data_IF_195890066753
#
_entry.id   IF_195890066753
#
_cell.length_a   1.000
_cell.length_b   1.000
_cell.length_c   1.000
_cell.angle_alpha   90.00
_cell.angle_beta   90.00
_cell.angle_gamma   90.00
#
_symmetry.space_group_name_H-M   'P 1'
#
loop_
_entity.id
_entity.type
_entity.pdbx_description
1 polymer ?
#
# COMPACT_ATOMS: atom_id res chain seq x y z
N UNK A 1 -25.54 4.55 2.91
CA UNK A 1 -24.33 4.67 2.78
C UNK A 1 -23.40 5.24 4.07
N UNK A 2 -22.04 5.01 3.87
CA UNK A 2 -20.84 5.78 4.73
C UNK A 2 -19.71 6.08 4.46
N UNK A 3 -19.39 7.23 4.30
CA UNK A 3 -18.23 7.87 3.02
C UNK A 3 -17.08 8.31 4.65
N UNK A 4 -16.12 7.88 4.09
CA UNK A 4 -14.75 7.87 5.27
C UNK A 4 -13.46 8.31 4.11
N UNK A 5 -12.84 9.28 4.95
CA UNK A 5 -11.19 10.00 4.41
C UNK A 5 -10.57 8.76 5.04
N UNK A 6 -9.22 8.68 4.71
CA UNK A 6 -8.40 7.34 5.51
C UNK A 6 -6.94 7.77 4.66
N UNK A 7 -5.58 7.35 4.68
CA UNK A 7 -4.44 7.90 3.78
C UNK A 7 -3.67 8.87 4.43
N UNK A 8 -2.91 9.46 3.32
CA UNK A 8 -1.52 10.15 4.08
C UNK A 8 -2.53 11.77 4.52
N UNK A 9 -3.37 12.36 4.19
CA UNK A 9 -5.19 13.31 4.97
C UNK A 9 -4.44 13.17 6.48
N UNK A 10 -5.45 11.85 6.82
CA UNK A 10 -5.68 12.06 7.97
C UNK A 10 -4.40 11.09 8.82
N UNK A 11 -3.15 11.14 8.35
CA UNK A 11 -1.70 10.60 8.76
C UNK A 11 -1.15 12.02 9.19
N UNK A 12 -1.62 13.78 8.36
CA UNK A 12 -0.17 14.76 7.99
C UNK A 12 0.57 14.40 6.98
N UNK A 13 0.59 13.26 6.68
CA UNK A 13 1.85 13.13 5.60
C UNK A 13 1.51 13.42 4.03
N UNK A 14 0.74 14.59 4.08
CA UNK A 14 0.22 15.29 2.84
C UNK A 14 1.75 15.89 1.99
N UNK A 15 1.76 15.75 0.73
CA UNK A 15 2.71 16.49 -0.21
C UNK A 15 2.13 16.87 -1.33
N UNK A 16 2.52 17.75 -2.33
CA UNK A 16 1.94 17.95 -3.66
C UNK A 16 1.31 16.94 -4.64
N UNK A 17 2.08 15.53 -4.23
CA UNK A 17 1.45 14.29 -5.05
C UNK A 17 0.72 13.52 -3.95
N UNK A 18 -0.12 14.21 -2.96
CA UNK A 18 -0.88 13.55 -2.01
C UNK A 18 -2.34 13.52 -2.65
N UNK A 19 -2.83 12.57 -2.75
CA UNK A 19 -4.44 12.89 -3.24
C UNK A 19 -5.22 12.28 -1.81
N UNK A 20 -6.75 12.98 -2.06
CA UNK A 20 -7.63 12.53 -0.68
C UNK A 20 -8.05 10.78 -1.06
N UNK A 21 -7.53 10.27 -0.25
CA UNK A 21 -8.44 8.25 -0.35
C UNK A 21 -9.20 8.59 0.37
N UNK A 22 -10.75 8.12 -0.27
CA UNK A 22 -11.92 7.80 0.33
C UNK A 22 -12.54 6.89 0.00
N UNK A 23 -13.26 6.57 0.96
CA UNK A 23 -13.96 5.27 1.30
C UNK A 23 -15.50 5.07 1.08
N UNK A 24 -15.97 4.82 0.51
CA UNK A 24 -17.40 4.61 0.31
C UNK A 24 -17.90 3.45 0.77
N UNK A 25 -18.64 3.01 2.07
CA UNK A 25 -19.74 1.86 2.16
C UNK A 25 -21.06 1.51 1.68
N UNK A 26 -21.57 1.02 0.78
CA UNK A 26 -23.04 1.00 0.85
C UNK A 26 -23.31 -0.57 0.59
N UNK A 27 -24.20 -0.49 0.61
CA UNK A 27 -25.42 -1.33 0.01
C UNK A 27 -25.39 -1.76 -1.44
N UNK A 28 -24.95 -3.12 -2.03
CA UNK A 28 -24.89 -3.61 -3.10
C UNK A 28 -26.20 -3.42 -4.01
N UNK A 29 -27.43 -2.94 -3.80
CA UNK A 29 -28.75 -2.37 -4.46
C UNK A 29 -28.81 -0.90 -4.31
N UNK A 30 -27.78 -0.48 -3.33
CA UNK A 30 -27.97 1.34 -3.11
C UNK A 30 -27.02 1.97 -4.36
N UNK A 31 -28.26 2.36 -5.34
CA UNK A 31 -27.87 3.48 -6.52
C UNK A 31 -27.28 4.88 -6.23
N UNK A 32 -26.16 5.33 -6.86
CA UNK A 32 -25.58 6.67 -6.58
C UNK A 32 -25.49 7.19 -7.66
N UNK A 33 -26.71 7.81 -8.32
CA UNK A 33 -26.72 8.32 -9.17
C UNK A 33 -25.81 10.14 -9.73
N UNK A 34 -25.46 10.72 -8.04
CA UNK A 34 -25.18 11.91 -8.24
C UNK A 34 -23.64 11.99 -7.85
N UNK A 35 -23.25 10.41 -7.22
CA UNK A 35 -21.63 10.99 -6.92
C UNK A 35 -21.19 10.38 -8.39
N UNK A 36 -19.41 10.74 -8.10
CA UNK A 36 -18.64 10.32 -8.89
C UNK A 36 -17.77 9.20 -8.62
N UNK A 37 -18.34 7.88 -8.82
CA UNK A 37 -17.50 7.27 -7.77
C UNK A 37 -15.94 6.20 -8.25
N UNK A 38 -15.76 7.03 -9.23
CA UNK A 38 -14.17 6.60 -9.55
C UNK A 38 -13.16 7.51 -8.23
N UNK A 39 -13.90 8.37 -7.67
CA UNK A 39 -13.10 8.82 -6.58
C UNK A 39 -13.34 7.92 -5.50
N UNK A 40 -13.60 7.22 -5.64
CA UNK A 40 -13.87 6.60 -3.87
C UNK A 40 -13.52 4.82 -4.42
N UNK A 41 -12.61 4.78 -3.18
CA UNK A 41 -12.68 2.91 -3.03
C UNK A 41 -14.18 2.51 -1.94
N UNK A 42 -14.68 1.66 -3.08
CA UNK A 42 -16.13 0.95 -3.00
C UNK A 42 -16.00 0.07 -2.55
N UNK A 43 -16.84 0.02 -1.01
CA UNK A 43 -17.05 -1.59 -0.58
C UNK A 43 -18.25 -1.97 -0.17
N UNK A 44 -18.69 -3.07 0.59
CA UNK A 44 -20.25 -3.21 0.51
C UNK A 44 -19.76 -3.55 2.47
N UNK A 45 -20.36 -3.85 3.38
CA UNK A 45 -20.51 -4.20 4.97
C UNK A 45 -19.95 -5.37 5.07
N UNK A 46 -20.20 -6.53 4.41
CA UNK A 46 -20.18 -7.50 4.17
C UNK A 46 -18.22 -7.70 4.16
N UNK A 47 -18.10 -6.93 3.47
CA UNK A 47 -16.92 -7.48 2.79
C UNK A 47 -16.00 -6.58 3.74
N UNK A 48 -16.57 -5.52 4.43
CA UNK A 48 -15.60 -4.60 5.79
C UNK A 48 -15.17 -5.40 6.64
N UNK A 49 -16.47 -5.94 6.72
CA UNK A 49 -16.85 -7.22 8.47
C UNK A 49 -15.54 -8.78 7.73
N UNK A 50 -15.09 -9.20 6.43
CA UNK A 50 -14.72 -10.00 6.47
C UNK A 50 -13.59 -9.88 6.60
N UNK A 51 -12.95 -8.40 5.82
CA UNK A 51 -11.45 -7.48 6.20
C UNK A 51 -11.24 -7.60 7.59
N UNK A 52 -12.35 -7.24 8.14
CA UNK A 52 -11.83 -6.64 9.72
C UNK A 52 -11.43 -8.24 10.21
N UNK A 53 -12.22 -9.14 10.03
CA UNK A 53 -12.31 -10.61 10.68
C UNK A 53 -10.44 -11.50 10.49
N UNK A 54 -9.91 -11.43 8.65
CA UNK A 54 -9.01 -11.36 8.24
C UNK A 54 -7.66 -10.71 9.00
N UNK A 55 -8.18 -9.35 9.70
CA UNK A 55 -7.45 -8.58 10.35
C UNK A 55 -6.49 -8.14 9.43
N UNK A 56 -6.21 -7.77 8.06
CA UNK A 56 -5.10 -7.37 7.16
C UNK A 56 -4.88 -6.18 7.28
N UNK A 57 -3.71 -5.84 7.14
CA UNK A 57 -2.75 -4.03 7.18
C UNK A 57 -4.12 -3.29 6.41
N UNK A 58 -5.02 -3.16 5.84
CA UNK A 58 -5.66 -2.43 5.01
C UNK A 58 -7.00 -2.59 6.38
N UNK A 59 -7.30 -3.50 7.22
CA UNK A 59 -8.70 -3.31 8.09
C UNK A 59 -7.70 -2.49 9.48
N UNK A 60 -6.37 -2.58 9.89
CA UNK A 60 -6.22 -1.71 10.68
C UNK A 60 -5.72 -0.19 10.44
N UNK A 61 -5.10 -0.22 9.52
CA UNK A 61 -5.23 0.99 8.66
C UNK A 61 -6.29 2.11 8.94
N UNK A 62 -7.30 1.21 8.12
CA UNK A 62 -8.75 1.67 8.74
C UNK A 62 -9.31 2.64 9.74
N UNK A 63 -9.52 0.98 10.68
CA UNK A 63 -9.48 1.50 12.48
C UNK A 63 -8.91 2.66 12.76
N UNK A 64 -7.19 2.76 12.96
CA UNK A 64 -6.63 3.65 13.71
C UNK A 64 -6.86 4.69 12.73
N UNK A 65 -6.92 4.87 11.68
CA UNK A 65 -6.63 6.68 10.76
C UNK A 65 -7.56 7.02 9.79
N UNK A 66 -9.01 6.21 9.56
CA UNK A 66 -9.85 6.83 8.97
C UNK A 66 -10.36 7.74 10.10
N UNK A 67 -11.14 8.43 9.21
CA UNK A 67 -12.23 9.80 9.92
C UNK A 67 -13.47 9.34 8.81
N UNK A 68 -14.87 9.77 9.35
CA UNK A 68 -15.26 10.11 8.70
C UNK A 68 -16.33 10.88 8.67
N UNK A 69 -16.43 10.95 7.54
CA UNK A 69 -17.24 12.39 6.66
C UNK A 69 -18.51 12.45 6.52
N UNK A 70 -19.17 10.93 6.54
CA UNK A 70 -20.45 11.30 6.36
C UNK A 70 -21.23 10.04 6.23
N UNK A 71 -22.56 10.14 7.41
CA UNK A 71 -22.80 9.06 7.49
C UNK A 71 -24.87 9.14 7.45
N UNK A 72 -25.71 8.28 6.79
CA UNK A 72 -27.08 8.47 6.24
C UNK A 72 -27.68 8.02 7.79
N UNK A 73 -27.10 7.30 8.44
CA UNK A 73 -27.81 6.72 9.45
C UNK A 73 -27.54 7.91 10.45
N UNK A 74 -26.33 8.31 10.43
CA UNK A 74 -25.69 8.69 11.76
C UNK A 74 -24.56 7.57 12.26
N UNK A 75 -24.64 6.34 12.23
CA UNK A 75 -24.01 5.42 12.75
C UNK A 75 -22.31 5.53 11.95
N UNK A 76 -21.65 4.41 12.89
CA UNK A 76 -20.03 4.53 12.01
C UNK A 76 -19.65 3.49 12.30
N UNK A 77 -19.88 2.41 11.23
CA UNK A 77 -19.23 0.81 11.42
C UNK A 77 -18.12 0.27 11.64
N UNK A 78 -17.17 1.48 11.91
CA UNK A 78 -15.96 1.29 12.67
C UNK A 78 -15.79 1.44 13.82
N UNK A 79 -17.05 1.90 14.13
CA UNK A 79 -17.25 1.99 15.78
C UNK A 79 -17.97 0.82 16.19
N UNK A 80 -19.13 0.50 15.76
CA UNK A 80 -19.50 -0.73 15.72
C UNK A 80 -18.59 -2.23 15.66
N UNK A 81 -18.04 -2.56 15.02
CA UNK A 81 -17.14 -3.49 14.76
C UNK A 81 -16.40 -3.59 15.77
N UNK A 82 -15.44 -2.22 16.27
CA UNK A 82 -14.50 -2.28 17.45
C UNK A 82 -13.07 -2.77 16.24
N UNK A 83 -11.91 -3.24 17.01
CA UNK A 83 -11.02 -3.74 16.80
C UNK A 83 -10.62 -4.64 15.51
N UNK A 84 -9.96 -4.50 14.71
CA UNK A 84 -9.72 -5.73 13.49
C UNK A 84 -9.16 -6.98 14.77
N UNK A 85 -8.99 -8.21 13.89
CA UNK A 85 -9.11 -9.24 14.31
C UNK A 85 -7.13 -9.10 14.33
N UNK A 86 -6.60 -10.25 15.28
CA UNK A 86 -4.92 -10.31 15.06
C UNK A 86 -4.76 -10.01 13.57
N UNK A 87 -3.31 -10.20 13.32
CA UNK A 87 -3.07 -10.06 11.79
C UNK A 87 -2.57 -11.35 11.96
N UNK A 88 -2.89 -12.49 10.83
CA UNK A 88 -2.67 -13.82 11.25
C UNK A 88 -1.78 -14.56 9.96
N UNK A 89 -1.77 -13.74 8.46
CA UNK A 89 -1.54 -13.95 7.16
C UNK A 89 -0.36 -13.86 6.66
N UNK A 90 0.67 -13.01 7.49
CA UNK A 90 2.19 -12.83 7.18
C UNK A 90 2.66 -13.28 5.96
N UNK A 91 3.08 -14.63 6.39
CA UNK A 91 3.36 -15.40 5.40
C UNK A 91 3.33 -15.51 3.70
N UNK A 92 1.55 -16.02 3.67
CA UNK A 92 1.47 -15.87 2.50
C UNK A 92 1.19 -14.33 1.87
N UNK A 93 0.73 -13.26 2.76
CA UNK A 93 1.38 -11.97 1.79
C UNK A 93 2.44 -11.20 2.17
N UNK A 94 3.23 -11.76 2.80
CA UNK A 94 4.92 -11.62 2.27
C UNK A 94 5.00 -12.14 0.77
N UNK A 95 5.09 -13.50 1.02
CA UNK A 95 5.38 -14.66 -0.36
C UNK A 95 4.76 -13.73 -1.36
N UNK A 96 3.09 -13.46 -1.67
CA UNK A 96 2.46 -12.58 -2.85
C UNK A 96 3.33 -11.43 -3.04
N UNK A 97 4.25 -10.62 -2.37
CA UNK A 97 4.82 -9.03 -2.33
C UNK A 97 6.00 -9.61 -3.26
N UNK A 98 6.75 -10.36 -2.31
CA UNK A 98 8.03 -10.94 -2.73
C UNK A 98 7.83 -11.35 -4.50
N UNK A 99 6.76 -12.10 -5.48
CA UNK A 99 6.31 -12.77 -6.07
C UNK A 99 6.05 -11.69 -7.07
N UNK A 100 5.17 -10.25 -6.34
CA UNK A 100 5.12 -9.10 -7.81
C UNK A 100 6.08 -8.87 -7.47
N UNK A 101 7.12 -8.53 -6.54
CA UNK A 101 8.60 -7.61 -7.02
C UNK A 101 9.08 -8.49 -8.01
N UNK A 102 9.77 -9.66 -7.95
CA UNK A 102 10.13 -10.75 -8.81
C UNK A 102 10.18 -10.34 -9.99
N UNK A 103 8.57 -10.51 -10.22
CA UNK A 103 7.99 -10.67 -11.63
C UNK A 103 8.06 -9.03 -12.44
N UNK A 104 7.89 -8.48 -11.62
CA UNK A 104 8.57 -7.28 -11.86
C UNK A 104 10.10 -6.69 -12.27
N UNK A 105 10.66 -7.33 -11.27
CA UNK A 105 11.92 -7.06 -11.26
C UNK A 105 12.54 -8.24 -12.64
N UNK A 106 12.25 -8.99 -13.11
CA UNK A 106 12.29 -9.66 -14.08
C UNK A 106 12.10 -9.38 -15.41
N UNK A 107 10.95 -8.84 -15.34
CA UNK A 107 10.63 -7.69 -16.74
C UNK A 107 11.31 -7.26 -17.04
N UNK A 108 11.48 -6.44 -15.96
CA UNK A 108 12.08 -4.78 -16.11
C UNK A 108 13.66 -4.75 -16.43
N UNK A 109 14.11 -5.80 -16.38
CA UNK A 109 15.70 -6.47 -16.82
C UNK A 109 15.90 -7.06 -18.41
N UNK A 110 14.82 -8.13 -18.73
CA UNK A 110 14.74 -8.49 -19.85
C UNK A 110 13.58 -7.84 -20.74
N UNK A 111 13.25 -6.85 -20.32
CA UNK A 111 12.53 -5.87 -21.70
C UNK A 111 12.37 -4.28 -21.00
N UNK A 112 12.60 -3.38 -22.10
CA UNK A 112 12.21 -2.31 -21.65
C UNK A 112 10.89 -1.35 -22.08
N UNK A 113 10.06 -2.43 -22.39
CA UNK A 113 8.81 -2.13 -22.24
C UNK A 113 7.89 -1.58 -20.63
N UNK A 114 6.74 -0.93 -20.70
CA UNK A 114 6.22 -0.37 -19.61
C UNK A 114 7.35 -0.29 -18.38
N UNK A 115 8.43 0.60 -18.82
CA UNK A 115 9.34 -0.01 -17.55
C UNK A 115 8.95 0.86 -16.45
N UNK A 116 8.20 2.24 -16.31
CA UNK A 116 7.65 2.91 -15.54
C UNK A 116 6.84 2.11 -14.58
N UNK A 117 5.55 1.36 -15.66
CA UNK A 117 5.04 0.48 -14.64
C UNK A 117 5.59 -0.67 -14.55
N UNK A 118 6.33 -1.35 -14.11
CA UNK A 118 7.38 -2.57 -13.49
C UNK A 118 8.03 -1.64 -12.65
N UNK A 119 8.72 -0.37 -12.27
CA UNK A 119 9.32 0.64 -11.05
C UNK A 119 8.03 0.67 -10.64
N UNK A 120 6.96 1.44 -11.09
CA UNK A 120 5.69 1.15 -9.68
C UNK A 120 4.91 -0.27 -9.31
N UNK A 121 5.30 -1.44 -9.80
CA UNK A 121 4.72 -2.64 -9.47
C UNK A 121 6.20 -3.04 -8.48
N UNK A 122 7.48 -2.51 -8.32
CA UNK A 122 8.00 -2.79 -7.53
C UNK A 122 8.04 -1.69 -6.23
N UNK A 123 7.99 -0.75 -6.88
CA UNK A 123 7.35 0.57 -5.33
C UNK A 123 6.27 -0.50 -4.37
N UNK A 124 5.38 -0.68 -5.15
CA UNK A 124 3.90 -1.47 -4.43
C UNK A 124 4.41 -2.82 -3.40
N UNK A 125 5.27 -3.30 -4.20
CA UNK A 125 5.54 -4.53 -3.58
C UNK A 125 6.63 -4.51 -2.43
N UNK A 126 7.44 -3.41 -2.84
CA UNK A 126 8.62 -2.79 -1.31
C UNK A 126 7.36 -2.30 -0.11
N UNK A 127 6.63 -1.61 -0.49
CA UNK A 127 5.60 -1.13 0.44
C UNK A 127 4.95 -1.64 1.24
N UNK A 128 4.09 -2.65 0.11
CA UNK A 128 3.24 -3.55 1.04
C UNK A 128 3.77 -4.50 1.67
N UNK A 129 4.95 -5.38 1.04
CA UNK A 129 5.68 -6.42 2.16
C UNK A 129 6.12 -5.44 3.18
N UNK A 130 6.37 -4.51 3.24
CA UNK A 130 6.77 -3.56 4.69
C UNK A 130 5.94 -3.26 5.66
N UNK A 131 4.84 -3.28 5.06
CA UNK A 131 3.50 -2.57 6.10
C UNK A 131 3.17 -4.12 6.69
N UNK A 132 3.07 -5.36 5.80
CA UNK A 132 2.74 -6.65 6.23
C UNK A 132 3.59 -6.74 6.92
N UNK A 133 5.35 -6.70 7.58
CA UNK A 133 6.00 -7.34 7.68
C UNK A 133 6.07 -6.56 9.37
N UNK A 134 6.20 -5.09 9.16
CA UNK A 134 5.90 -4.19 10.52
C UNK A 134 5.11 -4.92 11.08
N UNK A 135 3.72 -4.96 10.53
CA UNK A 135 2.33 -5.47 11.27
C UNK A 135 2.49 -6.49 12.23
N UNK A 136 2.68 -7.66 10.88
CA UNK A 136 2.72 -9.32 11.60
C UNK A 136 4.17 -9.73 12.24
N UNK A 137 5.25 -9.10 12.02
CA UNK A 137 6.36 -9.75 13.04
C UNK A 137 6.72 -8.52 14.32
N UNK A 138 7.26 -6.92 13.66
CA UNK A 138 7.52 -6.33 14.40
C UNK A 138 6.07 -5.81 15.49
N UNK A 139 4.45 -6.13 15.20
CA UNK A 139 4.20 -5.59 16.25
C UNK A 139 3.35 -4.68 16.10
N UNK A 140 4.30 -3.15 14.81
CA UNK A 140 4.31 -2.15 14.64
C UNK A 140 2.92 -1.47 13.39
N UNK A 141 2.57 -0.62 13.74
CA UNK A 141 1.39 -0.15 13.02
C UNK A 141 2.10 0.81 11.87
N UNK A 142 2.60 0.67 10.82
CA UNK A 142 3.11 1.44 9.84
C UNK A 142 2.74 1.38 8.29
N UNK A 143 1.54 2.42 7.93
CA UNK A 143 1.19 2.51 6.63
C UNK A 143 1.24 3.91 5.85
N UNK A 144 2.88 4.23 5.78
CA UNK A 144 3.00 5.00 5.56
C UNK A 144 4.05 4.63 4.23
N UNK A 145 3.34 5.39 3.06
CA UNK A 145 4.00 5.44 2.11
C UNK A 145 6.08 5.05 1.99
N UNK A 146 6.58 5.34 3.21
CA UNK A 146 8.08 5.09 3.66
C UNK A 146 8.01 3.89 4.58
N UNK A 147 7.35 3.20 4.23
CA UNK A 147 7.06 2.27 5.50
C UNK A 147 8.50 0.76 5.44
N UNK A 148 9.23 0.79 4.29
CA UNK A 148 9.94 0.33 4.28
C UNK A 148 11.46 0.63 4.73
N UNK A 149 11.30 2.33 5.10
CA UNK A 149 12.44 2.55 5.35
C UNK A 149 12.58 3.08 6.67
N UNK A 150 11.32 2.51 7.48
CA UNK A 150 10.69 2.40 9.21
C UNK A 150 10.81 1.31 9.77
N UNK A 151 11.54 0.15 9.35
CA UNK A 151 11.44 -0.82 10.01
C UNK A 151 12.45 -1.20 10.87
N UNK A 152 13.35 -0.30 11.51
CA UNK A 152 14.57 -0.10 12.05
C UNK A 152 15.81 -0.45 11.39
N UNK A 153 16.13 -2.01 12.03
CA UNK A 153 17.41 -2.50 11.44
C UNK A 153 17.23 -3.24 10.50
N UNK A 154 15.97 -3.45 10.02
CA UNK A 154 15.27 -4.70 9.07
C UNK A 154 14.92 -3.22 7.43
N UNK A 155 14.69 -2.02 8.38
CA UNK A 155 14.67 -1.08 6.88
C UNK A 155 15.53 -1.22 5.66
N UNK A 156 15.01 -1.06 4.91
CA UNK A 156 15.24 -1.15 3.20
C UNK A 156 16.83 -0.24 3.40
N UNK A 157 17.72 -0.73 2.32
CA UNK A 157 18.90 -0.15 2.46
C UNK A 157 19.41 0.36 1.23
N UNK A 158 18.40 0.60 0.52
CA UNK A 158 18.45 1.56 -0.91
C UNK A 158 18.52 3.01 -0.82
N UNK A 159 19.05 3.55 -1.91
CA UNK A 159 19.30 5.13 -1.32
C UNK A 159 18.19 5.92 -2.00
N UNK A 160 18.17 6.98 -1.42
CA UNK A 160 17.01 8.11 -1.14
C UNK A 160 17.05 8.41 -2.72
N UNK A 161 17.84 8.11 -3.22
CA UNK A 161 17.22 9.01 -4.89
C UNK A 161 16.67 7.39 -5.76
N UNK A 162 17.11 6.11 -5.32
CA UNK A 162 16.08 4.92 -5.92
C UNK A 162 14.95 5.27 -5.31
N UNK A 163 15.11 4.89 -4.13
CA UNK A 163 13.32 4.96 -3.55
C UNK A 163 12.51 6.12 -4.31
N UNK A 164 13.05 7.09 -4.22
CA UNK A 164 12.23 8.34 -4.40
C UNK A 164 11.65 8.26 -6.14
N UNK A 165 13.00 7.48 -7.05
CA UNK A 165 12.75 7.05 -8.64
C UNK A 165 11.48 5.77 -8.58
N UNK A 166 11.15 5.27 -7.95
CA UNK A 166 10.46 3.64 -7.04
C UNK A 166 8.72 4.80 -7.41
N UNK A 167 8.79 5.82 -6.38
CA UNK A 167 7.87 6.57 -5.70
C UNK A 167 7.50 7.40 -6.76
N UNK A 168 7.83 7.61 -7.69
CA UNK A 168 7.48 8.30 -8.78
C UNK A 168 6.98 8.03 -10.00
N UNK A 169 7.61 6.71 -10.08
CA UNK A 169 6.84 5.72 -11.38
C UNK A 169 5.75 5.30 -10.31
N UNK A 170 5.23 5.05 -9.41
CA UNK A 170 4.26 4.87 -8.87
C UNK A 170 3.09 5.68 -8.87
N UNK A 171 3.53 6.89 -8.67
CA UNK A 171 2.78 8.68 -8.50
C UNK A 171 2.02 8.69 -10.36
N UNK A 172 3.45 8.14 -11.46
CA UNK A 172 3.18 8.57 -12.68
C UNK A 172 2.23 7.62 -13.17
N UNK A 173 2.38 6.36 -12.67
CA UNK A 173 1.39 4.95 -13.61
C UNK A 173 0.28 5.44 -12.59
N UNK A 174 -0.41 6.38 -11.43
CA UNK A 174 -2.19 5.87 -10.81
C UNK A 174 -2.44 6.99 -11.13
N UNK A 175 -1.84 8.51 -11.03
CA UNK A 175 -2.40 9.44 -11.35
C UNK A 175 -1.74 10.23 -12.56
N UNK A 176 -0.63 9.82 -13.29
CA UNK A 176 -0.69 10.43 -14.87
C UNK A 176 0.38 11.51 -14.14
N UNK A 177 0.81 12.22 -13.06
CA UNK A 177 2.17 12.90 -12.91
C UNK A 177 3.11 12.62 -12.48
N UNK A 178 4.00 13.26 -13.27
CA UNK A 178 5.59 13.50 -12.74
C UNK A 178 6.27 12.98 -14.55
N UNK A 179 7.19 12.94 -14.32
CA UNK A 179 8.24 12.80 -15.73
C UNK A 179 8.34 11.02 -15.82
N UNK A 180 8.69 10.60 -16.82
CA UNK A 180 9.35 9.09 -17.40
C UNK A 180 10.67 9.07 -16.53
N UNK A 181 10.93 8.01 -16.39
CA UNK A 181 11.97 7.54 -16.10
C UNK A 181 12.98 7.42 -17.15
N UNK A 182 14.36 8.05 -16.79
CA UNK A 182 15.25 8.42 -18.09
C UNK A 182 16.34 6.97 -17.69
N UNK A 183 17.29 6.73 -18.88
CA UNK A 183 18.13 5.91 -18.74
C UNK A 183 19.05 6.15 -18.07
N UNK A 184 19.14 7.17 -17.93
CA UNK A 184 20.35 7.23 -16.39
C UNK A 184 19.77 6.90 -15.21
N UNK A 185 18.53 7.54 -14.97
CA UNK A 185 17.82 7.29 -13.64
C UNK A 185 17.68 5.56 -13.14
N UNK A 186 17.03 5.19 -14.61
CA UNK A 186 16.81 3.51 -14.92
C UNK A 186 18.42 2.63 -14.17
N UNK A 187 19.43 3.04 -15.03
CA UNK A 187 20.70 2.85 -14.49
C UNK A 187 21.01 2.63 -12.52
N UNK A 188 20.67 3.62 -12.02
CA UNK A 188 20.72 3.68 -10.61
C UNK A 188 19.66 2.88 -10.20
N UNK A 189 18.43 2.45 -10.63
CA UNK A 189 17.79 1.73 -9.48
C UNK A 189 18.36 0.26 -10.01
N UNK A 190 18.91 0.08 -11.33
CA UNK A 190 19.32 -0.95 -11.88
C UNK A 190 20.68 -1.35 -10.63
N UNK A 191 21.40 -0.57 -10.38
CA UNK A 191 22.85 -0.39 -9.33
C UNK A 191 22.33 -1.26 -8.25
N UNK A 192 21.35 -0.85 -8.05
CA UNK A 192 20.31 -1.63 -6.18
C UNK A 192 19.51 -2.71 -6.29
N UNK A 193 19.22 -3.10 -7.51
CA UNK A 193 18.00 -4.35 -7.61
C UNK A 193 18.49 -5.31 -6.51
N UNK A 194 20.24 -5.92 -6.56
CA UNK A 194 20.41 -6.59 -5.57
C UNK A 194 20.22 -7.14 -4.46
N UNK A 195 20.47 -5.20 -3.95
CA UNK A 195 20.12 -4.61 -2.39
C UNK A 195 18.73 -4.93 -2.04
N UNK A 196 17.93 -4.81 -2.54
CA UNK A 196 16.08 -5.07 -3.15
C UNK A 196 16.24 -6.79 -2.80
N UNK A 197 16.59 -7.04 -3.82
CA UNK A 197 16.32 -9.13 -3.62
C UNK A 197 17.21 -9.39 -2.35
N UNK A 198 18.11 -9.42 -2.11
CA UNK A 198 19.25 -9.48 -0.19
C UNK A 198 17.59 -9.01 0.64
N UNK A 199 17.24 -7.75 0.36
CA UNK A 199 16.64 -7.03 1.45
C UNK A 199 15.07 -8.33 1.69
N UNK A 200 14.09 -8.41 0.68
CA UNK A 200 13.29 -9.52 0.69
C UNK A 200 13.78 -10.75 0.65
N UNK A 201 14.79 -11.19 0.54
CA UNK A 201 15.13 -12.96 0.82
C UNK A 201 15.26 -13.49 2.58
N UNK A 202 15.70 -11.80 2.72
CA UNK A 202 16.24 -11.46 4.43
C UNK A 202 14.97 -11.74 5.45
N UNK A 203 14.32 -10.82 5.04
CA UNK A 203 13.25 -10.34 5.66
C UNK A 203 12.07 -11.71 5.73
N UNK A 204 12.26 -12.63 4.46
CA UNK A 204 11.38 -13.33 4.43
C UNK A 204 11.82 -14.69 5.36
N UNK A 205 12.80 -14.93 4.94
CA UNK A 205 14.01 -15.83 6.23
C UNK A 205 13.07 -15.40 7.80
N UNK A 206 13.73 -14.20 8.18
CA UNK A 206 13.63 -13.65 9.92
C UNK A 206 11.65 -13.78 9.86
N UNK A 207 10.84 -13.54 8.63
CA UNK A 207 9.17 -14.08 9.51
C UNK A 207 8.99 -15.69 9.51
N UNK A 208 9.91 -16.28 8.85
CA UNK A 208 9.60 -17.62 9.51
C UNK A 208 9.78 -18.09 10.94
N UNK A 209 8.37 -18.37 11.18
CA UNK A 209 8.49 -18.71 13.20
C UNK A 209 9.05 -20.21 13.01
#
# INVERSE_FOLDING_TARGET
>A
MEIFAFGSLCRGEIDQSSDIDLLLIKNKDEKLNNLDIDKFSIYNRNRIEEIWNEGNPFSWHLFLESKQIFSTSGENIFKDLGKPKPYQNLENDLKKFSTLYYTSRDFLMNSSDSRDFELSMIFLAIRNFATCYSLGKLKQFNFSRKSAHHLGEDSIPVSKTTFKLLERSRILSTRGFGNLITDEELKEVFSELVIIDNWFDNLVKKSKI
#
